data_IF_613329308840
#
_entry.id   IF_613329308840
#
_cell.length_a   1.000
_cell.length_b   1.000
_cell.length_c   1.000
_cell.angle_alpha   90.00
_cell.angle_beta   90.00
_cell.angle_gamma   90.00
#
_symmetry.space_group_name_H-M   'P 1'
#
loop_
_entity.id
_entity.type
_entity.pdbx_description
1 polymer ?
#
# COMPACT_ATOMS: atom_id res chain seq x y z
N UNK A 1 -11.22 -5.87 -15.24
CA UNK A 1 -9.74 -6.21 -15.06
C UNK A 1 -9.19 -6.42 -13.66
N UNK A 2 -9.35 -5.08 -13.30
CA UNK A 2 -8.42 -5.58 -11.73
C UNK A 2 -9.05 -6.27 -10.62
N UNK A 3 -10.50 -6.35 -10.39
CA UNK A 3 -11.44 -6.96 -9.44
C UNK A 3 -11.14 -8.55 -10.42
N UNK A 4 -11.18 -9.20 -11.62
CA UNK A 4 -10.69 -10.33 -12.01
C UNK A 4 -9.35 -10.60 -11.81
N UNK A 5 -7.91 -9.58 -11.92
CA UNK A 5 -6.53 -10.28 -11.11
C UNK A 5 -6.81 -10.39 -9.94
N UNK A 6 -7.24 -9.61 -9.23
CA UNK A 6 -7.18 -9.68 -7.76
C UNK A 6 -7.35 -10.91 -7.51
N UNK A 7 -8.97 -11.80 -7.92
CA UNK A 7 -9.35 -12.63 -7.66
C UNK A 7 -8.47 -13.96 -8.08
N UNK A 8 -8.19 -14.30 -9.54
CA UNK A 8 -7.24 -15.38 -10.33
C UNK A 8 -5.59 -15.22 -9.97
N UNK A 9 -5.25 -14.08 -9.66
CA UNK A 9 -3.80 -14.09 -9.89
C UNK A 9 -3.13 -14.15 -7.89
N UNK A 10 -4.23 -12.75 -7.61
CA UNK A 10 -3.87 -12.01 -5.90
C UNK A 10 -4.03 -13.12 -5.40
N UNK A 11 -5.11 -13.51 -4.85
CA UNK A 11 -5.37 -14.89 -4.09
C UNK A 11 -4.70 -16.11 -3.95
N UNK A 12 -4.35 -16.71 -5.16
CA UNK A 12 -3.19 -18.01 -5.16
C UNK A 12 -2.12 -17.22 -4.93
N UNK A 13 -1.86 -15.97 -5.53
CA UNK A 13 0.35 -15.62 -5.02
C UNK A 13 -0.07 -15.38 -3.81
N UNK A 14 -0.88 -14.43 -2.62
CA UNK A 14 -0.27 -14.28 -1.41
C UNK A 14 -1.02 -15.66 -0.33
N UNK A 15 -1.61 -16.99 -1.09
CA UNK A 15 -1.57 -18.00 -0.40
C UNK A 15 -0.49 -18.48 -0.20
N UNK A 16 0.05 -18.75 -2.00
CA UNK A 16 1.63 -18.90 -1.92
C UNK A 16 2.76 -18.51 -0.63
N UNK A 17 2.69 -17.06 -1.00
CA UNK A 17 3.61 -16.38 0.24
C UNK A 17 3.47 -16.98 1.56
N UNK A 18 2.30 -16.85 2.26
CA UNK A 18 1.73 -17.39 3.36
C UNK A 18 2.41 -18.52 3.56
N UNK A 19 2.19 -19.47 2.51
CA UNK A 19 2.27 -20.89 2.24
C UNK A 19 3.98 -21.16 3.32
N UNK A 20 4.57 -20.81 2.02
CA UNK A 20 6.46 -20.47 2.10
C UNK A 20 6.69 -19.39 3.84
N UNK A 21 5.87 -18.68 4.30
CA UNK A 21 6.25 -18.11 5.22
C UNK A 21 6.01 -18.62 6.74
N UNK A 22 4.96 -19.26 6.48
CA UNK A 22 4.45 -20.26 7.99
C UNK A 22 5.13 -21.47 7.69
N UNK A 23 5.42 -22.15 6.45
CA UNK A 23 6.67 -23.46 6.13
C UNK A 23 7.94 -22.97 7.03
N UNK A 24 8.36 -21.94 6.47
CA UNK A 24 9.85 -21.46 6.87
C UNK A 24 10.02 -20.59 8.29
N UNK A 25 9.23 -20.45 8.74
CA UNK A 25 8.99 -19.55 10.10
C UNK A 25 10.27 -18.84 10.11
N UNK A 26 11.05 -17.99 8.90
CA UNK A 26 12.43 -17.50 8.95
C UNK A 26 11.55 -16.06 7.85
N UNK A 27 12.83 -15.49 7.99
CA UNK A 27 12.76 -13.84 7.15
C UNK A 27 12.97 -14.51 5.31
N UNK A 28 12.33 -13.94 4.83
CA UNK A 28 12.20 -14.28 3.36
C UNK A 28 13.43 -14.99 2.60
N UNK A 29 14.74 -14.58 2.91
CA UNK A 29 15.69 -15.15 2.00
C UNK A 29 16.00 -16.23 3.04
N UNK A 30 16.00 -16.72 4.39
CA UNK A 30 16.40 -17.94 4.82
C UNK A 30 14.98 -19.19 4.71
N UNK A 31 13.92 -18.32 4.42
CA UNK A 31 13.27 -19.15 4.21
C UNK A 31 13.32 -19.89 3.32
N UNK A 32 13.26 -19.19 1.94
CA UNK A 32 13.83 -19.90 0.74
C UNK A 32 14.66 -20.81 0.69
N UNK A 33 15.71 -20.62 1.35
CA UNK A 33 17.56 -20.99 1.27
C UNK A 33 17.10 -22.58 2.08
N UNK A 34 15.98 -22.62 3.38
CA UNK A 34 15.46 -23.50 4.20
C UNK A 34 14.68 -24.37 3.37
N UNK A 35 13.96 -24.26 1.99
CA UNK A 35 12.68 -24.85 1.81
C UNK A 35 13.42 -25.18 0.57
N UNK A 36 14.09 -24.56 -0.22
CA UNK A 36 14.51 -24.82 -1.83
C UNK A 36 15.17 -26.15 -1.85
N UNK A 37 14.66 -27.28 -2.42
CA UNK A 37 16.07 -28.42 -3.33
C UNK A 37 17.26 -27.57 -3.27
N UNK A 38 18.14 -28.69 -2.78
CA UNK A 38 19.74 -28.89 -3.32
C UNK A 38 19.78 -28.34 -4.43
N UNK A 39 20.75 -27.67 -5.03
CA UNK A 39 21.31 -26.90 -6.29
C UNK A 39 20.24 -26.02 -6.75
N UNK A 40 19.27 -25.37 -6.76
CA UNK A 40 18.35 -24.70 -6.99
C UNK A 40 18.65 -23.12 -6.14
N UNK A 41 17.66 -22.12 -6.83
CA UNK A 41 18.46 -20.40 -6.34
C UNK A 41 17.57 -20.08 -5.86
N UNK A 42 16.50 -20.06 -5.72
CA UNK A 42 15.44 -19.95 -5.21
C UNK A 42 15.29 -18.66 -3.77
N UNK A 43 16.56 -19.01 -3.55
CA UNK A 43 16.98 -17.84 -2.58
C UNK A 43 17.58 -16.56 -2.60
N UNK A 44 17.60 -16.18 -3.79
CA UNK A 44 17.70 -15.12 -4.97
C UNK A 44 16.05 -14.32 -5.26
N UNK A 45 15.21 -14.97 -4.86
CA UNK A 45 14.08 -14.31 -4.88
C UNK A 45 14.04 -13.67 -3.44
N UNK A 46 14.76 -14.08 -2.35
CA UNK A 46 14.70 -13.23 -1.02
C UNK A 46 15.79 -12.31 -1.13
N UNK A 47 16.31 -11.94 -2.30
CA UNK A 47 17.40 -11.12 -2.14
C UNK A 47 16.81 -10.19 -2.70
N UNK A 48 15.92 -10.13 -4.21
CA UNK A 48 15.01 -9.16 -4.99
C UNK A 48 14.23 -8.82 -4.23
N UNK A 49 13.23 -9.45 -2.90
CA UNK A 49 12.51 -9.28 -2.72
C UNK A 49 13.01 -8.36 -1.06
N UNK A 50 14.00 -8.65 -0.90
CA UNK A 50 14.87 -6.85 0.03
C UNK A 50 15.02 -5.91 -0.28
N UNK A 51 15.67 -6.34 -1.72
CA UNK A 51 15.96 -5.02 -2.57
C UNK A 51 15.08 -4.01 -2.67
N UNK A 52 13.85 -4.79 -3.53
CA UNK A 52 12.05 -4.07 -3.67
C UNK A 52 11.19 -3.59 -2.47
N UNK A 53 11.78 -4.27 -1.39
CA UNK A 53 11.08 -3.29 -0.54
C UNK A 53 12.38 -2.09 0.27
N UNK A 54 13.42 -2.48 0.46
CA UNK A 54 14.08 -0.98 0.11
C UNK A 54 13.48 -0.11 -0.45
N UNK A 55 13.85 -0.26 -1.88
CA UNK A 55 13.49 0.89 -3.18
C UNK A 55 11.88 1.05 -2.69
N UNK A 56 10.58 0.46 -2.39
CA UNK A 56 9.47 0.77 -1.94
C UNK A 56 9.72 1.74 -0.50
N UNK A 57 10.53 1.16 0.63
CA UNK A 57 10.30 2.34 1.45
C UNK A 57 10.87 3.88 1.31
N UNK A 58 12.26 3.92 -0.21
CA UNK A 58 12.36 5.19 0.24
C UNK A 58 11.71 5.77 -0.44
N UNK A 59 10.12 5.12 -1.40
CA UNK A 59 9.21 6.18 -1.92
C UNK A 59 8.08 6.31 -0.94
N UNK A 60 8.11 5.17 -0.20
CA UNK A 60 6.76 5.69 0.84
C UNK A 60 6.79 6.57 1.61
N UNK A 61 8.15 6.66 2.20
CA UNK A 61 8.51 7.71 3.61
C UNK A 61 8.43 8.93 2.78
N UNK A 62 8.91 8.94 1.28
CA UNK A 62 8.34 10.38 0.63
C UNK A 62 7.03 10.97 1.16
N UNK A 63 6.26 9.95 0.48
CA UNK A 63 4.41 9.84 0.21
C UNK A 63 3.90 10.10 1.84
N UNK A 64 4.51 9.51 2.43
CA UNK A 64 4.10 9.41 4.04
C UNK A 64 4.48 10.94 4.57
N UNK A 65 5.84 11.71 4.29
CA UNK A 65 6.00 13.30 4.36
C UNK A 65 4.92 13.97 3.93
N UNK A 66 4.67 13.66 2.60
CA UNK A 66 3.50 14.58 2.21
C UNK A 66 2.14 14.60 3.02
N UNK A 67 1.33 13.39 3.12
CA UNK A 67 0.97 13.03 3.94
C UNK A 67 0.51 13.50 5.15
N UNK A 68 1.39 13.80 5.95
CA UNK A 68 1.82 14.42 7.43
C UNK A 68 1.48 16.20 7.22
N UNK A 69 2.32 16.76 5.91
CA UNK A 69 2.57 18.16 5.80
C UNK A 69 1.06 18.40 5.25
N UNK A 70 0.72 17.60 4.47
CA UNK A 70 -0.61 18.12 4.20
C UNK A 70 -1.94 17.94 5.32
N UNK A 71 -1.57 17.32 6.18
CA UNK A 71 -2.47 17.23 7.38
C UNK A 71 -2.06 18.28 8.28
N UNK A 72 -0.90 18.71 8.73
CA UNK A 72 -1.13 19.93 9.45
C UNK A 72 -1.11 21.29 8.44
N UNK A 73 -1.28 21.47 7.11
CA UNK A 73 -1.54 22.31 6.47
C UNK A 73 -3.50 22.40 6.45
N UNK A 74 -4.21 21.67 6.78
CA UNK A 74 -5.59 21.20 6.90
C UNK A 74 -6.21 21.44 8.11
N UNK A 75 -5.11 21.16 8.98
CA UNK A 75 -5.50 21.41 10.54
C UNK A 75 -5.11 23.18 11.08
N UNK A 76 -4.47 23.71 9.86
CA UNK A 76 -4.15 25.37 9.95
C UNK A 76 -4.91 25.89 9.05
N UNK A 77 -5.48 25.05 8.38
CA UNK A 77 -7.08 25.88 7.84
C UNK A 77 -5.83 26.79 6.61
N UNK A 78 -5.42 26.33 6.39
CA UNK A 78 -4.09 27.10 4.89
C UNK A 78 -4.88 26.70 3.92
N UNK A 79 -6.05 25.74 3.70
CA UNK A 79 -6.79 25.56 2.10
C UNK A 79 -7.84 26.37 2.65
N UNK A 80 -8.25 27.35 3.42
CA UNK A 80 -9.70 27.83 3.47
C UNK A 80 -9.54 29.39 2.48
N UNK A 81 -10.92 29.52 1.63
CA UNK A 81 -10.63 30.53 0.62
C UNK A 81 -9.90 30.67 -0.42
N UNK A 82 -9.17 28.84 -0.40
CA UNK A 82 -8.29 29.04 -2.38
C UNK A 82 -9.14 28.60 -3.17
N UNK A 83 -8.40 28.89 -4.01
CA UNK A 83 -9.62 28.76 -5.53
C UNK A 83 -8.67 27.35 -5.89
N UNK A 84 -9.29 26.19 -6.61
CA UNK A 84 -8.51 24.96 -7.23
C UNK A 84 -7.38 25.21 -7.63
N UNK A 85 -6.99 26.13 -8.27
CA UNK A 85 -5.69 26.50 -9.02
C UNK A 85 -4.81 26.80 -7.54
N UNK A 86 -4.94 27.64 -6.97
CA UNK A 86 -4.40 27.72 -5.79
C UNK A 86 -3.90 26.66 -5.33
N UNK A 87 -5.14 25.46 -4.73
CA UNK A 87 -4.79 24.66 -4.33
C UNK A 87 -3.60 23.54 -4.81
N UNK A 88 -3.85 23.55 -6.01
CA UNK A 88 -2.71 23.00 -6.96
C UNK A 88 -1.20 23.45 -6.71
N UNK A 89 -1.51 24.49 -6.51
CA UNK A 89 -0.18 25.41 -6.66
C UNK A 89 0.58 25.48 -5.07
N UNK A 90 0.30 24.76 -4.27
CA UNK A 90 0.18 24.23 -2.72
C UNK A 90 1.23 23.11 -2.84
N UNK A 91 1.13 22.10 -3.44
CA UNK A 91 1.56 20.69 -3.65
C UNK A 91 2.49 21.18 -4.77
N UNK A 92 2.72 21.88 -5.99
CA UNK A 92 4.23 22.47 -6.67
C UNK A 92 5.05 23.32 -5.85
N UNK A 93 4.76 23.84 -4.54
CA UNK A 93 5.33 24.67 -3.61
C UNK A 93 6.04 23.92 -2.57
N UNK A 94 5.35 22.96 -2.17
CA UNK A 94 5.68 22.03 -1.13
C UNK A 94 6.70 21.04 -1.71
N UNK A 95 6.96 20.72 -3.10
CA UNK A 95 7.60 19.70 -3.71
C UNK A 95 8.94 20.66 -4.31
N UNK A 96 8.82 21.73 -4.36
CA UNK A 96 10.11 22.74 -4.23
C UNK A 96 10.74 23.22 -2.97
N UNK A 97 10.13 22.70 -1.74
CA UNK A 97 10.96 23.35 -0.41
C UNK A 97 11.59 21.77 -0.27
N UNK A 98 12.63 21.38 -0.11
CA UNK A 98 13.22 19.73 0.44
C UNK A 98 13.58 19.99 1.70
N UNK A 99 13.82 21.45 2.61
CA UNK A 99 13.31 21.12 3.75
C UNK A 99 12.70 20.94 4.51
N UNK A 100 11.50 21.08 3.87
CA UNK A 100 10.38 21.21 4.55
C UNK A 100 9.35 19.37 4.52
N UNK A 101 9.94 19.31 3.29
CA UNK A 101 10.22 17.40 2.96
C UNK A 101 10.73 16.58 3.51
N UNK A 102 11.84 16.96 3.89
CA UNK A 102 12.79 16.35 4.73
C UNK A 102 12.26 16.39 6.58
N UNK A 103 12.09 17.17 6.89
CA UNK A 103 11.46 17.63 8.23
C UNK A 103 10.07 16.54 8.15
N UNK A 104 9.39 16.70 7.67
CA UNK A 104 7.77 15.55 7.71
C UNK A 104 8.33 14.15 7.35
N UNK A 105 9.22 14.25 6.65
CA UNK A 105 9.41 13.09 6.27
C UNK A 105 10.50 11.83 7.32
N UNK A 106 11.34 13.01 8.16
CA UNK A 106 12.26 12.99 9.35
C UNK A 106 11.32 12.16 10.39
N UNK A 107 10.31 13.13 10.81
CA UNK A 107 9.07 12.90 11.69
C UNK A 107 8.02 11.78 11.35
N UNK A 108 7.57 11.66 10.15
CA UNK A 108 7.25 10.05 10.28
C UNK A 108 7.76 8.59 10.11
N UNK A 109 9.22 9.06 9.86
CA UNK A 109 10.20 7.90 10.31
C UNK A 109 10.57 7.84 11.93
N UNK A 110 10.99 8.49 12.08
CA UNK A 110 10.90 9.06 14.08
C UNK A 110 9.85 7.80 14.46
N UNK A 111 8.34 8.44 14.05
CA UNK A 111 7.26 7.85 14.54
C UNK A 111 6.99 6.53 14.46
N UNK A 112 7.49 6.07 13.17
CA UNK A 112 7.48 4.81 12.91
C UNK A 112 8.64 3.85 13.23
N UNK A 113 10.05 4.53 13.86
CA UNK A 113 10.86 3.91 14.84
C UNK A 113 10.28 3.70 16.46
N UNK A 114 9.69 4.82 16.30
CA UNK A 114 8.80 5.02 18.30
C UNK A 114 7.57 3.92 18.20
N UNK A 115 7.00 3.18 17.22
CA UNK A 115 6.06 2.52 17.30
C UNK A 115 6.73 0.92 17.07
N UNK A 116 7.92 0.73 16.27
CA UNK A 116 8.58 -0.43 16.00
C UNK A 116 9.27 -0.42 17.17
N UNK A 117 9.73 0.11 18.25
CA UNK A 117 10.75 0.18 19.25
C UNK A 117 9.39 -0.54 20.62
N UNK A 118 8.38 -0.02 20.66
CA UNK A 118 7.39 -1.03 21.53
C UNK A 118 7.77 -2.46 21.19
N UNK A 119 7.83 -2.81 20.32
CA UNK A 119 7.73 -4.52 19.86
C UNK A 119 7.30 -4.54 18.66
N UNK A 120 7.90 -5.14 17.69
CA UNK A 120 6.89 -5.44 16.58
C UNK A 120 5.43 -6.18 16.61
N UNK A 121 5.71 -7.33 17.24
CA UNK A 121 4.78 -8.32 17.66
C UNK A 121 3.29 -7.23 18.27
N UNK A 122 3.74 -6.75 19.19
CA UNK A 122 2.32 -6.14 20.24
C UNK A 122 2.33 -4.97 19.84
N UNK A 123 3.30 -3.90 19.81
CA UNK A 123 3.05 -2.82 19.29
C UNK A 123 2.11 -2.31 17.97
N UNK A 124 2.90 -3.09 16.96
CA UNK A 124 2.76 -2.94 15.92
C UNK A 124 1.18 -3.25 15.23
N UNK A 125 0.78 -4.24 15.72
CA UNK A 125 -0.67 -4.96 15.85
C UNK A 125 -1.56 -3.81 16.69
N UNK A 126 -1.11 -3.48 17.80
CA UNK A 126 -2.09 -2.94 18.44
C UNK A 126 -2.55 -1.56 17.77
N UNK A 127 -1.24 -0.37 16.89
CA UNK A 127 -1.83 0.56 16.65
C UNK A 127 -1.89 0.78 15.14
N UNK A 128 -1.39 -1.10 14.60
CA UNK A 128 -2.24 -0.86 12.47
C UNK A 128 -3.61 -0.78 13.03
N UNK A 129 -4.04 -1.76 13.96
CA UNK A 129 -5.62 -2.13 14.13
C UNK A 129 -6.67 -1.00 14.63
N UNK A 130 -5.85 -0.74 15.28
CA UNK A 130 -6.40 1.26 15.78
C UNK A 130 -6.17 1.87 14.86
N UNK A 131 -5.46 2.29 13.33
CA UNK A 131 -5.47 3.38 12.40
C UNK A 131 -6.41 2.37 11.49
N UNK A 132 -6.12 1.25 11.10
CA UNK A 132 -7.02 0.50 10.02
C UNK A 132 -8.51 0.40 10.62
N UNK A 133 -9.14 0.81 11.53
CA UNK A 133 -10.40 1.00 12.16
C UNK A 133 -10.93 2.19 12.00
N UNK A 134 -9.90 2.98 12.55
CA UNK A 134 -9.87 4.40 12.07
C UNK A 134 -10.47 5.27 10.54
N UNK A 135 -9.30 4.25 9.84
CA UNK A 135 -9.50 5.10 7.88
C UNK A 135 -10.84 3.89 7.54
N UNK A 136 -10.90 2.91 8.05
CA UNK A 136 -12.11 2.53 7.62
C UNK A 136 -13.50 3.10 7.86
N UNK A 137 -13.56 4.19 9.24
CA UNK A 137 -14.78 4.77 9.75
C UNK A 137 -14.35 5.84 8.85
N UNK A 138 -13.56 6.72 8.61
CA UNK A 138 -13.07 8.17 7.49
C UNK A 138 -13.40 7.63 6.44
N UNK A 139 -13.17 6.44 6.00
CA UNK A 139 -13.54 5.86 4.04
C UNK A 139 -14.96 6.09 4.04
N UNK A 140 -16.11 5.16 4.86
CA UNK A 140 -17.42 5.12 5.23
C UNK A 140 -17.86 6.68 5.11
N UNK A 141 -17.33 7.45 6.21
CA UNK A 141 -18.10 8.75 6.07
C UNK A 141 -17.78 9.63 4.95
N UNK A 142 -16.19 9.56 4.59
CA UNK A 142 -16.32 10.59 2.84
C UNK A 142 -17.09 10.02 1.74
N UNK A 143 -17.40 8.33 1.86
CA UNK A 143 -18.09 7.75 0.50
C UNK A 143 -19.31 8.62 1.04
N UNK A 144 -20.01 8.19 1.95
CA UNK A 144 -21.30 8.63 2.43
C UNK A 144 -21.70 10.34 2.12
N UNK A 145 -20.58 11.04 2.27
CA UNK A 145 -20.72 12.77 1.78
C UNK A 145 -20.53 12.28 0.56
N UNK A 146 -19.33 11.70 -0.22
CA UNK A 146 -19.44 11.99 -1.66
C UNK A 146 -20.52 11.48 -2.73
N UNK A 147 -21.03 10.79 -1.84
CA UNK A 147 -23.00 10.23 -2.44
C UNK A 147 -23.75 11.28 -2.39
N UNK A 148 -23.83 12.30 -1.20
CA UNK A 148 -24.68 13.12 -1.33
C UNK A 148 -24.57 14.69 -2.08
N UNK A 149 -22.84 14.58 -2.62
CA UNK A 149 -22.80 15.78 -3.36
C UNK A 149 -23.47 15.83 -5.08
N UNK A 150 -23.79 17.01 -5.46
CA UNK A 150 -24.13 17.21 -6.77
C UNK A 150 -22.82 16.18 -7.68
N UNK A 151 -23.48 15.74 -8.65
CA UNK A 151 -22.95 14.97 -9.68
C UNK A 151 -22.13 13.54 -9.25
N UNK A 152 -22.32 13.28 -7.90
CA UNK A 152 -22.29 11.84 -7.65
C UNK A 152 -22.51 10.66 -7.96
N UNK A 153 -23.89 10.86 -9.39
CA UNK A 153 -24.21 10.17 -10.36
C UNK A 153 -23.18 9.78 -11.29
N UNK A 154 -22.62 11.21 -11.61
CA UNK A 154 -21.77 11.21 -13.03
C UNK A 154 -20.16 10.07 -12.87
N UNK A 155 -19.98 10.87 -10.96
CA UNK A 155 -18.81 9.92 -10.78
C UNK A 155 -19.12 8.53 -10.68
N UNK A 156 -20.46 7.79 -9.91
CA UNK A 156 -19.90 6.65 -9.81
C UNK A 156 -20.54 5.71 -10.95
N UNK A 157 -20.80 6.34 -11.75
CA UNK A 157 -21.29 5.71 -13.48
C UNK A 157 -19.66 5.59 -13.82
N UNK A 158 -18.86 6.60 -13.93
CA UNK A 158 -17.36 6.68 -14.16
C UNK A 158 -16.74 5.44 -13.35
N UNK A 159 -16.79 5.49 -12.55
CA UNK A 159 -16.00 4.49 -11.45
C UNK A 159 -16.76 3.32 -11.47
N UNK A 160 -18.17 2.94 -12.06
CA UNK A 160 -18.50 1.12 -11.09
C UNK A 160 -19.16 0.63 -13.16
N UNK A 161 -19.19 1.46 -13.56
CA UNK A 161 -19.91 1.27 -15.20
C UNK A 161 -18.11 0.94 -16.42
N UNK A 162 -18.16 -0.26 -17.08
CA UNK A 162 -16.99 -0.41 -17.38
C UNK A 162 -17.20 0.39 -18.91
N UNK A 163 -16.67 1.65 -19.21
CA UNK A 163 -16.39 1.84 -20.50
C UNK A 163 -15.11 1.52 -21.68
N UNK A 164 -16.01 0.14 -22.63
CA UNK A 164 -15.38 -0.44 -22.98
C UNK A 164 -14.55 0.52 -24.24
N UNK A 165 -15.31 1.20 -25.14
CA UNK A 165 -14.69 2.63 -25.94
C UNK A 165 -13.11 3.28 -25.42
N UNK A 166 -12.99 3.46 -24.44
CA UNK A 166 -12.18 4.46 -23.69
C UNK A 166 -11.33 3.41 -23.30
N UNK A 167 -11.95 2.43 -23.24
CA UNK A 167 -10.80 1.08 -22.60
C UNK A 167 -9.90 0.91 -24.12
N UNK A 168 -10.41 0.62 -25.19
CA UNK A 168 -9.89 0.18 -26.72
C UNK A 168 -9.32 1.21 -27.45
N UNK A 169 -9.60 2.25 -26.61
CA UNK A 169 -8.69 3.90 -27.20
C UNK A 169 -7.31 3.72 -26.18
N UNK A 170 -7.80 3.59 -25.19
CA UNK A 170 -6.24 3.62 -24.14
C UNK A 170 -5.03 2.08 -24.78
N UNK A 171 -5.98 1.04 -25.64
CA UNK A 171 -5.32 -0.08 -25.60
C UNK A 171 -5.49 -1.41 -24.49
N UNK A 172 -6.22 -2.12 -24.68
CA UNK A 172 -7.02 -3.22 -23.50
C UNK A 172 -5.50 -3.79 -23.40
N UNK A 173 -4.48 -3.86 -23.98
CA UNK A 173 -3.15 -4.54 -23.16
C UNK A 173 -2.52 -3.72 -22.17
N UNK A 174 -2.55 -2.35 -22.19
CA UNK A 174 -2.24 -1.79 -21.28
C UNK A 174 -2.96 -1.27 -20.26
N UNK A 175 -4.60 -1.48 -20.54
CA UNK A 175 -5.30 -1.59 -19.25
C UNK A 175 -5.33 -2.73 -18.40
N UNK A 176 -5.29 -3.90 -19.11
CA UNK A 176 -5.06 -5.49 -18.68
C UNK A 176 -3.71 -5.34 -17.29
N UNK A 177 -2.63 -4.44 -18.37
CA UNK A 177 -1.25 -4.97 -17.52
C UNK A 177 -1.39 -3.47 -16.21
N UNK A 178 -1.96 -2.31 -16.27
CA UNK A 178 -1.95 -1.43 -15.10
C UNK A 178 -2.75 -1.65 -14.18
N UNK A 179 -4.15 -2.88 -14.68
CA UNK A 179 -5.14 -3.28 -13.62
C UNK A 179 -4.06 -4.79 -12.99
N UNK A 180 -3.43 -5.43 -13.63
CA UNK A 180 -2.69 -6.18 -12.53
C UNK A 180 -1.56 -6.06 -12.12
N UNK A 181 -0.92 -4.68 -12.25
CA UNK A 181 0.19 -4.45 -11.38
C UNK A 181 -1.04 -3.31 -10.26
N UNK A 182 -1.42 -3.11 -10.34
CA UNK A 182 -2.35 -2.70 -9.06
C UNK A 182 -3.16 -3.68 -8.43
N UNK A 183 -3.19 -4.82 -9.45
CA UNK A 183 -3.95 -6.01 -8.03
C UNK A 183 -3.02 -6.50 -7.39
N UNK A 184 -1.69 -6.52 -7.67
CA UNK A 184 0.10 -6.91 -7.00
C UNK A 184 0.08 -6.06 -6.20
N UNK A 185 0.29 -4.46 -6.44
CA UNK A 185 0.40 -3.37 -5.42
C UNK A 185 -0.57 -3.65 -4.25
N UNK A 186 -1.60 -3.74 -4.47
CA UNK A 186 -2.52 -3.51 -2.92
C UNK A 186 -2.87 -5.26 -2.24
N UNK A 187 -2.45 -6.19 -2.96
CA UNK A 187 -1.81 -7.50 -1.96
C UNK A 187 -0.38 -7.22 -1.67
N UNK A 188 0.32 -6.35 -1.66
CA UNK A 188 1.52 -6.08 -1.58
C UNK A 188 2.34 -7.44 -1.62
N UNK A 189 1.99 -8.33 -2.70
CA UNK A 189 3.20 -9.62 -3.06
C UNK A 189 4.06 -9.07 -3.87
N UNK A 190 5.01 -10.26 -3.74
CA UNK A 190 6.42 -10.59 -4.12
C UNK A 190 7.38 -9.56 -3.97
N UNK A 191 7.00 -8.82 -2.38
CA UNK A 191 7.70 -8.29 -1.61
C UNK A 191 8.43 -9.45 -0.25
N UNK A 192 7.76 -10.27 0.18
CA UNK A 192 7.89 -11.02 0.75
C UNK A 192 7.20 -10.48 2.29
N UNK A 193 6.60 -9.86 1.87
CA UNK A 193 6.00 -8.90 3.45
C UNK A 193 4.74 -10.23 4.12
N UNK A 194 4.27 -10.44 3.32
CA UNK A 194 3.13 -11.56 3.65
C UNK A 194 3.70 -12.74 4.11
N UNK A 195 5.27 -13.42 3.20
CA UNK A 195 5.78 -14.42 4.13
C UNK A 195 6.05 -13.77 5.44
N UNK A 196 6.69 -12.90 5.73
CA UNK A 196 7.48 -12.50 7.07
C UNK A 196 5.96 -12.51 8.47
N UNK A 197 4.68 -11.84 7.61
CA UNK A 197 3.51 -11.98 8.72
C UNK A 197 3.28 -14.04 8.72
N UNK A 198 3.13 -14.36 7.75
CA UNK A 198 2.81 -15.56 7.97
C UNK A 198 4.02 -17.05 8.73
N UNK A 199 5.37 -16.01 8.71
CA UNK A 199 6.13 -16.94 9.49
C UNK A 199 5.82 -17.02 11.43
N UNK A 200 5.01 -15.84 11.67
CA UNK A 200 4.35 -15.26 13.10
C UNK A 200 3.09 -16.44 13.08
N UNK A 201 2.46 -16.92 12.50
CA UNK A 201 1.11 -17.57 12.20
C UNK A 201 1.55 -18.86 13.34
N UNK A 202 0.43 -19.15 13.64
CA UNK A 202 0.23 -20.41 14.12
C UNK A 202 -0.28 -21.32 13.38
N UNK A 203 0.47 -22.77 13.69
CA UNK A 203 -0.42 -23.80 13.00
C UNK A 203 -2.11 -24.08 12.57
N UNK A 204 -2.64 -23.43 13.81
CA UNK A 204 -3.87 -23.97 13.58
C UNK A 204 -5.03 -23.37 13.15
N UNK A 205 -4.32 -21.83 12.39
CA UNK A 205 -4.94 -20.79 11.60
C UNK A 205 -5.01 -21.27 10.39
N UNK A 206 -6.12 -21.35 9.18
CA UNK A 206 -6.40 -21.51 8.20
C UNK A 206 -5.25 -20.11 7.30
N UNK A 207 -5.30 -20.90 5.69
CA UNK A 207 -4.60 -19.91 4.95
C UNK A 207 -5.54 -19.06 3.86
N UNK A 208 -6.58 -19.36 3.99
CA UNK A 208 -8.05 -19.32 3.28
C UNK A 208 -8.92 -18.89 3.98
#
# INVERSE_FOLDING_TARGET
FYLLFLVILGIPVVTMELAVGRASRKSVKEGFMKLEPPGTWWHLHGWIALAGSFVLMIYYTTISGWMVDYFVRFLGGSFQGLSTKEVTDVFGSMLANPTELLGFMGLNVLIGFAVCAGGVAKSLEKVTKVMMLGLLFLIVILAGNSLLLPGAEEGLRFYLLPDWDRAAAAGLGNVASAAMFQAFFTLSVGQGGMEIFASYMSKDNSLT
#
